data_IF_181440943747
#
_entry.id   IF_181440943747
#
_cell.length_a   1.000
_cell.length_b   1.000
_cell.length_c   1.000
_cell.angle_alpha   90.00
_cell.angle_beta   90.00
_cell.angle_gamma   90.00
#
_symmetry.space_group_name_H-M   'P 1'
#
loop_
_entity.id
_entity.type
_entity.pdbx_description
1 polymer ?
#
# COMPACT_ATOMS: atom_id res chain seq x y z
N UNK A 1 42.51 22.52 17.00
CA UNK A 1 40.70 22.74 16.54
C UNK A 1 40.42 21.62 15.97
N UNK A 2 41.11 20.35 15.60
CA UNK A 2 40.67 19.47 15.20
C UNK A 2 40.21 17.91 16.07
N UNK A 3 40.15 18.09 17.10
CA UNK A 3 39.60 17.01 17.99
C UNK A 3 37.95 17.15 18.06
N UNK A 4 37.58 18.26 18.35
CA UNK A 4 36.58 18.12 18.56
C UNK A 4 35.22 18.09 17.21
N UNK A 5 35.98 18.75 16.27
CA UNK A 5 35.58 18.04 14.79
C UNK A 5 35.11 16.83 14.82
N UNK A 6 36.70 15.78 14.77
CA UNK A 6 36.18 14.69 14.43
C UNK A 6 35.18 13.45 15.22
N UNK A 7 35.15 14.27 16.36
CA UNK A 7 34.21 13.66 17.45
C UNK A 7 32.77 13.56 17.00
N UNK A 8 32.48 15.32 16.80
CA UNK A 8 31.42 15.26 16.05
C UNK A 8 30.61 14.19 15.00
N UNK A 9 32.12 14.54 13.97
CA UNK A 9 31.11 13.68 12.94
C UNK A 9 31.14 12.10 13.22
N UNK A 10 31.90 12.04 13.81
CA UNK A 10 31.99 10.23 14.66
C UNK A 10 30.56 9.92 15.47
N UNK A 11 30.06 11.09 16.21
CA UNK A 11 28.56 10.66 16.73
C UNK A 11 27.45 10.88 15.49
N UNK A 12 27.50 11.89 14.59
CA UNK A 12 27.19 11.70 13.58
C UNK A 12 26.77 10.73 12.81
N UNK A 13 28.30 9.92 12.00
CA UNK A 13 27.98 9.12 11.79
C UNK A 13 26.96 7.15 12.42
N UNK A 14 27.39 7.71 13.97
CA UNK A 14 27.02 6.48 15.05
C UNK A 14 25.19 6.50 14.74
N UNK A 15 24.90 7.80 15.19
CA UNK A 15 23.54 8.14 14.94
C UNK A 15 22.26 7.53 13.52
N UNK A 16 23.36 7.86 12.39
CA UNK A 16 22.65 7.53 11.16
C UNK A 16 22.59 5.84 10.94
N UNK A 17 24.05 5.05 11.50
CA UNK A 17 23.85 3.37 11.52
C UNK A 17 22.52 3.46 12.53
N UNK A 18 22.10 3.88 13.62
CA UNK A 18 21.47 3.17 14.64
C UNK A 18 19.76 3.55 13.97
N UNK A 19 19.52 4.91 13.31
CA UNK A 19 18.17 5.15 12.85
C UNK A 19 18.45 3.95 11.86
N UNK A 20 19.08 3.53 10.48
CA UNK A 20 19.22 2.41 9.58
C UNK A 20 18.74 1.23 9.95
N UNK A 21 19.65 1.23 11.48
CA UNK A 21 19.36 -0.41 11.77
C UNK A 21 18.08 -0.46 12.66
N UNK A 22 17.54 0.58 13.28
CA UNK A 22 16.22 0.69 13.92
C UNK A 22 15.30 0.67 12.62
N UNK A 23 15.18 0.88 11.56
CA UNK A 23 14.64 0.90 10.14
C UNK A 23 14.58 -0.33 10.26
N UNK A 24 15.16 -1.59 9.84
CA UNK A 24 15.89 -3.02 9.50
C UNK A 24 14.60 -3.73 10.66
N UNK A 25 15.14 -3.80 11.73
CA UNK A 25 14.34 -4.36 12.81
C UNK A 25 12.85 -4.32 12.92
N UNK A 26 12.49 -2.77 12.69
CA UNK A 26 11.17 -2.77 12.40
C UNK A 26 10.65 -3.72 11.12
N UNK A 27 11.62 -3.17 9.99
CA UNK A 27 10.93 -3.92 8.79
C UNK A 27 11.08 -5.57 9.16
N UNK A 28 11.74 -5.80 9.72
CA UNK A 28 11.89 -7.58 10.54
C UNK A 28 10.75 -7.99 10.83
N UNK A 29 10.39 -7.10 12.08
CA UNK A 29 9.51 -7.09 13.13
C UNK A 29 8.14 -7.20 12.16
N UNK A 30 7.61 -6.53 11.93
CA UNK A 30 6.62 -6.26 10.63
C UNK A 30 6.63 -7.29 9.84
N UNK A 31 7.28 -7.61 9.19
CA UNK A 31 7.55 -9.19 8.24
C UNK A 31 6.80 -9.87 8.70
N UNK A 32 7.67 -10.09 9.80
CA UNK A 32 7.48 -11.93 10.68
C UNK A 32 5.99 -11.81 11.24
N UNK A 33 5.43 -10.52 11.49
CA UNK A 33 3.91 -10.28 12.15
C UNK A 33 2.84 -10.77 10.98
N UNK A 34 3.19 -10.16 10.03
CA UNK A 34 2.26 -9.87 8.88
C UNK A 34 2.27 -11.37 8.30
N UNK A 35 3.57 -12.22 8.01
CA UNK A 35 3.53 -13.58 7.84
C UNK A 35 2.88 -14.50 8.53
N UNK A 36 2.86 -14.49 9.91
CA UNK A 36 1.79 -15.04 11.18
C UNK A 36 0.46 -14.73 10.81
N UNK A 37 -0.03 -13.31 10.74
CA UNK A 37 -1.40 -13.07 10.75
C UNK A 37 -1.71 -13.77 9.29
N UNK A 38 -1.62 -13.36 8.31
CA UNK A 38 -1.32 -14.10 6.78
C UNK A 38 -1.37 -15.93 6.79
N UNK A 39 -0.69 -16.17 7.66
CA UNK A 39 -1.02 -17.96 7.92
C UNK A 39 -2.17 -18.21 8.89
N UNK A 40 -2.46 -17.39 9.53
CA UNK A 40 -3.83 -17.75 10.59
C UNK A 40 -5.24 -16.73 10.24
N UNK A 41 -5.25 -15.72 9.29
CA UNK A 41 -6.03 -15.43 9.03
C UNK A 41 -6.65 -15.59 7.39
N UNK A 42 -5.33 -15.67 6.47
CA UNK A 42 -5.49 -16.19 5.11
C UNK A 42 -5.56 -14.56 4.66
N UNK A 43 -6.03 -14.79 3.25
CA UNK A 43 -6.13 -14.31 2.38
C UNK A 43 -7.91 -12.80 2.05
N UNK A 44 -7.40 -11.44 2.10
CA UNK A 44 -7.91 -10.93 2.31
C UNK A 44 -7.16 -9.78 3.66
N UNK A 45 -6.54 -10.22 4.33
CA UNK A 45 -5.38 -9.67 5.32
C UNK A 45 -5.18 -8.29 4.67
N UNK A 46 -5.66 -7.28 5.51
CA UNK A 46 -5.53 -6.12 5.29
C UNK A 46 -4.01 -5.28 6.10
N UNK A 47 -3.64 -4.77 5.60
CA UNK A 47 -2.64 -3.60 6.33
C UNK A 47 -2.80 -1.90 6.11
N UNK A 48 -2.66 -1.40 7.45
CA UNK A 48 -3.02 -0.10 7.10
C UNK A 48 -0.83 0.21 6.82
N UNK A 49 -0.81 1.61 6.50
CA UNK A 49 0.11 2.59 6.66
C UNK A 49 -0.21 4.05 7.59
N UNK A 50 0.33 3.50 8.61
CA UNK A 50 0.04 4.09 9.76
C UNK A 50 0.47 5.94 9.70
N UNK A 51 0.74 6.25 8.49
CA UNK A 51 1.43 8.16 8.30
C UNK A 51 0.62 7.98 7.10
N UNK A 52 -0.28 7.82 6.40
CA UNK A 52 -0.64 7.68 4.88
C UNK A 52 -2.34 7.72 4.69
N UNK A 53 -3.01 6.81 5.64
CA UNK A 53 -4.37 6.65 6.05
C UNK A 53 -4.89 5.91 4.75
N UNK A 54 -3.64 5.37 4.04
CA UNK A 54 -3.92 3.94 3.26
C UNK A 54 -3.73 2.60 3.30
N UNK A 55 -4.44 1.49 2.80
CA UNK A 55 -4.32 0.42 2.99
C UNK A 55 -4.22 -0.69 1.72
N UNK A 56 -3.72 -2.02 1.99
CA UNK A 56 -3.48 -2.37 1.24
C UNK A 56 -3.55 -4.05 1.62
N UNK A 57 -4.37 -4.88 0.65
CA UNK A 57 -4.91 -6.16 1.04
C UNK A 57 -4.36 -7.27 -0.13
N UNK A 58 -3.89 -8.40 1.06
CA UNK A 58 -2.82 -9.11 0.23
C UNK A 58 -4.12 -10.36 -0.45
N UNK A 59 -3.85 -11.24 -1.67
CA UNK A 59 -5.07 -11.90 -2.21
C UNK A 59 -3.74 -12.48 -3.34
N UNK A 60 -4.45 -13.56 -3.38
CA UNK A 60 -4.11 -14.70 -4.68
C UNK A 60 -4.41 -13.52 -5.97
N UNK A 61 -4.10 -13.66 -6.68
CA UNK A 61 -3.84 -12.92 -8.12
C UNK A 61 -4.96 -13.93 -9.05
N UNK A 62 -6.04 -12.58 -9.04
CA UNK A 62 -7.25 -13.35 -10.44
C UNK A 62 -6.96 -13.48 -11.61
N UNK A 63 -5.62 -12.95 -12.05
CA UNK A 63 -5.27 -12.60 -13.52
C UNK A 63 -4.42 -13.74 -14.00
N UNK A 64 -3.52 -13.90 -12.94
CA UNK A 64 -2.18 -14.81 -13.14
C UNK A 64 -2.55 -15.97 -12.15
N UNK A 65 -2.74 -16.90 -12.58
CA UNK A 65 -3.26 -18.16 -11.76
C UNK A 65 -1.61 -18.73 -10.96
N UNK A 66 -1.59 -18.52 -9.85
CA UNK A 66 -0.73 -19.22 -8.89
C UNK A 66 0.47 -18.16 -8.48
N UNK A 67 0.10 -16.90 -9.27
CA UNK A 67 0.39 -15.71 -8.48
C UNK A 67 -0.21 -14.98 -7.22
N UNK A 68 0.57 -14.18 -6.69
CA UNK A 68 -0.22 -13.00 -5.86
C UNK A 68 0.07 -11.94 -6.11
N UNK A 69 -1.32 -10.56 -5.27
CA UNK A 69 -0.79 -9.84 -5.35
C UNK A 69 -1.22 -9.32 -4.23
N UNK A 70 -0.56 -7.80 -4.28
CA UNK A 70 -1.43 -7.17 -2.95
C UNK A 70 -2.41 -5.69 -4.17
N UNK A 71 -3.21 -4.92 -3.47
CA UNK A 71 -4.05 -4.38 -3.73
C UNK A 71 -3.94 -3.00 -2.87
N UNK A 72 -3.61 -1.93 -3.36
CA UNK A 72 -3.64 -0.50 -2.49
C UNK A 72 -5.51 0.08 -2.61
N UNK A 73 -5.52 0.62 -1.60
CA UNK A 73 -6.72 1.06 -1.41
C UNK A 73 -6.63 2.43 -0.36
N UNK A 74 -7.56 3.58 -0.85
CA UNK A 74 -7.94 4.56 0.28
C UNK A 74 -9.41 4.95 0.34
N UNK A 75 -9.73 5.86 1.00
CA UNK A 75 -10.95 6.39 1.10
C UNK A 75 -11.74 6.71 -0.07
N UNK A 76 -11.01 7.06 -1.67
CA UNK A 76 -11.52 7.07 -2.64
C UNK A 76 -11.69 6.01 -3.59
N UNK A 77 -11.22 5.08 -2.92
CA UNK A 77 -10.91 3.63 -3.50
C UNK A 77 -9.98 2.95 -4.21
N UNK A 78 -9.80 1.93 -5.10
CA UNK A 78 -8.74 1.33 -5.33
C UNK A 78 -7.83 2.47 -6.02
N UNK A 79 -6.44 2.22 -5.92
CA UNK A 79 -5.80 2.72 -6.79
C UNK A 79 -4.14 2.04 -7.36
N UNK A 80 -4.41 0.93 -6.87
CA UNK A 80 -2.73 0.32 -7.81
C UNK A 80 -2.66 -1.04 -6.74
N UNK A 81 -2.36 -1.94 -7.67
CA UNK A 81 -1.99 -3.51 -8.02
C UNK A 81 -0.40 -3.95 -7.88
N UNK A 82 -0.06 -4.89 -7.02
CA UNK A 82 1.53 -5.42 -7.89
C UNK A 82 1.01 -6.96 -7.82
N UNK A 83 1.36 -7.48 -8.64
CA UNK A 83 1.80 -8.97 -8.79
C UNK A 83 3.19 -9.62 -8.66
N UNK A 84 3.35 -10.68 -7.73
CA UNK A 84 4.51 -11.33 -7.29
C UNK A 84 4.56 -13.04 -7.61
N UNK A 85 5.57 -13.82 -7.37
CA UNK A 85 5.50 -14.62 -7.73
C UNK A 85 5.23 -15.84 -6.15
N UNK A 86 5.82 -15.18 -5.14
CA UNK A 86 5.56 -15.79 -3.62
C UNK A 86 4.77 -14.46 -2.90
N UNK A 87 3.84 -15.18 -1.80
CA UNK A 87 3.45 -14.41 -0.63
C UNK A 87 4.33 -13.23 0.19
N UNK A 88 5.91 -13.95 -0.14
CA UNK A 88 6.56 -13.09 0.85
C UNK A 88 7.37 -12.43 0.03
N UNK A 89 7.39 -11.78 -0.97
CA UNK A 89 7.54 -11.15 -1.87
C UNK A 89 6.82 -9.91 -1.81
N UNK A 90 4.96 -10.35 -1.45
CA UNK A 90 4.51 -9.53 -1.56
C UNK A 90 4.51 -8.61 -0.24
N UNK A 91 4.58 -9.66 0.82
CA UNK A 91 4.75 -8.77 2.25
C UNK A 91 5.97 -8.03 2.10
N UNK A 92 7.24 -8.63 1.64
CA UNK A 92 8.62 -7.84 1.57
C UNK A 92 8.13 -6.44 0.73
N UNK A 93 7.51 -6.34 -0.41
CA UNK A 93 6.91 -5.21 -0.95
C UNK A 93 6.53 -4.26 -0.17
N UNK A 94 5.14 -4.38 0.37
CA UNK A 94 4.31 -3.93 1.70
C UNK A 94 5.26 -3.36 2.70
N UNK A 95 5.91 -4.44 3.16
CA UNK A 95 6.14 -3.18 4.39
C UNK A 95 7.19 -2.55 3.74
N UNK A 96 7.76 -2.96 2.80
CA UNK A 96 8.91 -1.42 2.08
C UNK A 96 8.20 -0.31 1.53
N UNK A 97 7.25 -0.47 1.37
CA UNK A 97 5.95 0.86 1.26
C UNK A 97 5.26 1.22 2.66
N UNK A 98 5.86 0.66 3.23
CA UNK A 98 5.54 1.41 4.54
C UNK A 98 3.83 0.95 5.33
N UNK A 99 3.71 -0.33 4.39
CA UNK A 99 2.47 -0.83 5.31
C UNK A 99 2.73 -1.55 6.16
N UNK A 100 2.81 -1.68 7.38
CA UNK A 100 3.38 -1.96 8.63
C UNK A 100 2.60 -2.58 9.71
N UNK A 101 1.60 -2.67 9.53
CA UNK A 101 0.36 -2.81 10.64
C UNK A 101 -0.95 -3.59 10.32
N UNK A 102 -1.14 -4.23 11.18
CA UNK A 102 -2.84 -5.18 10.46
C UNK A 102 -4.13 -4.32 10.42
N UNK A 103 -4.69 -3.94 9.41
CA UNK A 103 -5.68 -2.68 9.93
C UNK A 103 -6.85 -3.61 10.06
N UNK A 104 -7.86 -3.20 10.95
CA UNK A 104 -9.56 -3.33 11.08
C UNK A 104 -9.98 -3.90 10.08
N UNK A 105 -10.23 -5.44 10.10
CA UNK A 105 -11.00 -6.53 9.19
C UNK A 105 -12.00 -5.99 8.31
N UNK A 106 -12.48 -4.98 9.03
CA UNK A 106 -14.32 -4.59 8.55
C UNK A 106 -13.75 -3.58 7.72
N UNK A 107 -12.44 -2.74 7.52
CA UNK A 107 -11.68 -1.41 7.01
C UNK A 107 -12.33 -0.99 5.63
N UNK A 108 -12.39 -2.02 4.50
CA UNK A 108 -12.80 -2.40 2.99
C UNK A 108 -14.26 -2.27 3.25
N UNK A 109 -14.62 -2.83 3.94
CA UNK A 109 -16.47 -3.08 4.09
C UNK A 109 -16.66 -1.50 4.77
N UNK A 110 -16.36 -0.93 5.63
CA UNK A 110 -16.41 0.26 5.99
C UNK A 110 -16.45 1.54 4.41
N UNK A 111 -15.56 1.34 4.36
CA UNK A 111 -14.68 2.70 3.37
C UNK A 111 -15.98 2.08 2.24
N UNK A 112 -16.00 0.96 1.72
CA UNK A 112 -16.66 0.41 -0.14
C UNK A 112 -18.29 0.93 0.05
N UNK A 113 -18.64 1.22 1.45
CA UNK A 113 -19.95 1.23 1.98
C UNK A 113 -19.99 3.48 1.80
N UNK A 114 -19.12 4.01 1.22
CA UNK A 114 -19.46 5.56 1.82
C UNK A 114 -19.57 5.96 0.28
N UNK A 115 -19.96 7.13 0.41
CA UNK A 115 -20.35 7.91 -1.21
C UNK A 115 -18.68 8.02 -2.03
N UNK A 116 -17.63 8.66 -0.93
CA UNK A 116 -16.56 8.75 -1.43
C UNK A 116 -15.85 8.07 -2.49
N UNK A 117 -16.08 7.04 -1.40
CA UNK A 117 -15.53 5.80 -2.36
C UNK A 117 -16.16 5.14 -4.05
N UNK A 118 -17.64 5.34 -4.00
CA UNK A 118 -18.52 4.99 -4.91
C UNK A 118 -18.04 6.04 -6.22
N UNK A 119 -17.65 7.38 -5.66
CA UNK A 119 -17.49 8.37 -6.56
C UNK A 119 -15.77 8.09 -7.01
N UNK A 120 -15.04 8.10 -5.85
CA UNK A 120 -13.68 7.43 -6.63
C UNK A 120 -13.74 5.74 -7.58
N UNK A 121 -14.53 4.63 -7.29
CA UNK A 121 -14.57 3.60 -8.37
C UNK A 121 -15.25 4.46 -9.16
N UNK A 122 -16.04 5.37 -9.66
CA UNK A 122 -16.32 5.90 -11.32
C UNK A 122 -14.91 6.34 -11.77
N UNK A 123 -14.56 7.22 -10.61
CA UNK A 123 -12.94 7.95 -11.33
C UNK A 123 -12.00 6.68 -12.10
N UNK A 124 -11.94 5.48 -11.34
CA UNK A 124 -11.06 4.30 -11.55
C UNK A 124 -11.61 3.48 -12.71
N UNK A 125 -12.82 3.46 -12.74
CA UNK A 125 -13.70 2.84 -14.38
C UNK A 125 -13.40 4.17 -15.59
N UNK A 126 -13.08 5.38 -15.42
CA UNK A 126 -13.25 6.47 -16.07
C UNK A 126 -11.53 6.09 -17.21
N UNK A 127 -10.42 6.13 -15.66
CA UNK A 127 -9.42 6.11 -16.12
C UNK A 127 -8.92 4.63 -16.84
N UNK A 128 -9.51 3.77 -16.39
CA UNK A 128 -9.43 2.35 -17.05
C UNK A 128 -9.95 1.88 -18.68
N UNK A 129 -11.35 3.04 -19.05
CA UNK A 129 -11.75 2.91 -20.25
C UNK A 129 -10.95 4.24 -20.90
N UNK A 130 -10.06 5.39 -20.77
CA UNK A 130 -9.44 5.86 -21.56
C UNK A 130 -8.16 5.44 -21.99
N UNK A 131 -7.57 4.67 -20.82
CA UNK A 131 -6.15 3.75 -20.99
C UNK A 131 -6.16 3.00 -22.05
N UNK A 132 -7.70 2.23 -22.18
CA UNK A 132 -7.77 1.10 -22.95
C UNK A 132 -8.08 1.73 -24.80
N UNK A 133 -8.49 2.95 -24.70
CA UNK A 133 -9.07 3.26 -25.78
C UNK A 133 -9.99 3.52 -25.99
N UNK A 134 -11.49 3.45 -25.08
CA UNK A 134 -12.85 2.80 -25.12
C UNK A 134 -13.28 4.94 -25.21
N UNK A 135 -12.79 5.38 -24.54
CA UNK A 135 -13.70 7.00 -24.29
C UNK A 135 -12.20 7.86 -24.66
N UNK A 136 -12.52 9.01 -24.94
CA UNK A 136 -11.59 10.03 -25.31
C UNK A 136 -11.10 10.44 -23.99
N UNK A 137 -10.12 11.14 -23.95
CA UNK A 137 -9.82 12.30 -22.91
C UNK A 137 -10.56 13.31 -22.14
N UNK A 138 -11.52 13.93 -23.18
CA UNK A 138 -12.29 14.78 -23.05
C UNK A 138 -13.98 14.19 -22.65
N UNK A 139 -13.79 12.76 -22.88
CA UNK A 139 -15.14 11.99 -22.71
C UNK A 139 -15.04 11.69 -21.05
N UNK A 140 -13.47 11.46 -20.82
CA UNK A 140 -13.49 10.55 -19.40
C UNK A 140 -13.88 11.95 -18.61
N UNK A 141 -12.96 13.61 -18.73
CA UNK A 141 -13.27 14.05 -17.79
C UNK A 141 -15.15 14.66 -17.87
N UNK A 142 -15.19 14.84 -18.51
CA UNK A 142 -16.91 14.69 -18.94
C UNK A 142 -17.70 14.01 -17.61
N UNK A 143 -17.33 12.63 -17.99
CA UNK A 143 -18.08 11.63 -16.93
C UNK A 143 -17.56 11.80 -15.65
N UNK A 144 -15.91 12.13 -14.97
CA UNK A 144 -15.85 12.53 -13.74
C UNK A 144 -16.15 14.01 -12.87
N UNK A 145 -16.73 14.62 -14.05
CA UNK A 145 -17.18 15.90 -13.52
C UNK A 145 -19.09 15.81 -13.36
N UNK A 146 -19.93 14.89 -13.78
CA UNK A 146 -20.88 14.37 -14.20
C UNK A 146 -21.32 13.54 -12.21
N UNK A 147 -20.59 12.71 -12.20
CA UNK A 147 -20.69 12.08 -10.92
C UNK A 147 -20.15 12.34 -9.65
N UNK A 148 -19.71 13.68 -9.96
CA UNK A 148 -19.19 14.94 -8.49
C UNK A 148 -20.32 15.94 -8.47
N UNK A 149 -21.25 16.02 -9.42
CA UNK A 149 -22.16 16.75 -8.95
C UNK A 149 -23.50 16.07 -7.98
#
# INVERSE_FOLDING_TARGET
MTSTQNLRAATAQQGVRDILSNFRLQNECSYTQILASLSSVGFGLTLENAHASNYAMILRDPSEPGKFRYQLFDSLGFSTHGTRDSVEDVIRALVSMGFRTIADPTTLDRLSSTKEWAMGMVRVDVIRQVNNGQISWEEGVRLVLEATK
#
